data_IF_708296106124
#
_entry.id   IF_708296106124
#
_cell.length_a   1.000
_cell.length_b   1.000
_cell.length_c   1.000
_cell.angle_alpha   90.00
_cell.angle_beta   90.00
_cell.angle_gamma   90.00
#
_symmetry.space_group_name_H-M   'P 1'
#
loop_
_entity.id
_entity.type
_entity.pdbx_description
1 polymer ?
#
# COMPACT_ATOMS: atom_id res chain seq x y z
N UNK A 1 -39.71 26.93 52.46
CA UNK A 1 -37.34 26.86 52.16
C UNK A 1 -37.09 25.86 50.53
N UNK A 2 -37.37 27.19 49.66
CA UNK A 2 -36.57 26.47 48.88
C UNK A 2 -34.96 25.76 48.37
N UNK A 3 -35.54 24.32 48.64
CA UNK A 3 -33.39 23.54 48.08
C UNK A 3 -32.94 23.68 47.08
N UNK A 4 -32.01 24.64 47.28
CA UNK A 4 -31.09 25.09 45.87
C UNK A 4 -30.01 23.57 45.21
N UNK A 5 -30.74 23.13 44.22
CA UNK A 5 -30.18 21.80 43.78
C UNK A 5 -28.25 21.89 43.66
N UNK A 6 -28.09 21.32 43.27
CA UNK A 6 -26.42 20.77 43.82
C UNK A 6 -25.80 21.30 42.21
N UNK A 7 -24.95 22.03 42.70
CA UNK A 7 -23.72 22.61 41.51
C UNK A 7 -23.04 21.56 41.38
N UNK A 8 -23.11 20.79 40.29
CA UNK A 8 -21.79 20.14 39.69
C UNK A 8 -20.79 20.60 39.39
N UNK A 9 -19.94 20.35 39.71
CA UNK A 9 -18.19 20.61 39.02
C UNK A 9 -17.66 19.54 38.31
N UNK A 10 -16.73 19.57 37.54
CA UNK A 10 -16.05 19.12 36.87
C UNK A 10 -16.93 18.42 35.51
N UNK A 11 -16.95 19.24 34.24
CA UNK A 11 -16.99 19.19 32.69
C UNK A 11 -15.25 18.77 32.36
N UNK A 12 -15.16 17.33 32.11
CA UNK A 12 -14.27 16.23 31.88
C UNK A 12 -14.23 16.33 30.53
N UNK A 13 -13.92 17.61 29.90
CA UNK A 13 -13.50 17.41 28.40
C UNK A 13 -12.39 16.24 28.44
N UNK A 14 -12.72 15.54 26.63
CA UNK A 14 -11.59 15.13 26.22
C UNK A 14 -10.63 13.92 26.48
N UNK A 15 -10.67 12.82 26.63
CA UNK A 15 -9.88 12.02 25.17
C UNK A 15 -10.42 10.82 25.26
N UNK A 16 -11.24 10.64 23.80
CA UNK A 16 -11.15 9.02 23.55
C UNK A 16 -10.00 8.41 23.30
N UNK A 17 -9.38 7.10 22.86
CA UNK A 17 -8.41 6.75 22.68
C UNK A 17 -8.30 6.96 21.11
N UNK A 18 -7.47 7.82 20.64
CA UNK A 18 -6.93 8.28 18.71
C UNK A 18 -6.61 6.92 18.62
N UNK A 19 -7.37 6.49 18.30
CA UNK A 19 -7.50 4.80 17.31
C UNK A 19 -5.98 5.29 16.52
N UNK A 20 -5.30 4.72 16.93
CA UNK A 20 -4.06 4.75 16.25
C UNK A 20 -4.06 4.68 14.48
N UNK A 21 -4.52 5.33 13.84
CA UNK A 21 -4.91 5.46 12.11
C UNK A 21 -3.05 4.85 11.92
N UNK A 22 -2.77 3.79 12.52
CA UNK A 22 -1.19 3.12 11.50
C UNK A 22 -2.28 2.49 10.37
N UNK A 23 -2.21 3.53 9.59
CA UNK A 23 -3.05 3.18 8.12
C UNK A 23 -1.03 3.12 7.55
N UNK A 24 -0.59 1.65 7.29
CA UNK A 24 0.43 1.46 6.24
C UNK A 24 0.35 2.84 5.73
N UNK A 25 2.01 3.04 5.34
CA UNK A 25 2.41 3.75 4.38
C UNK A 25 1.38 3.44 3.15
N UNK A 26 0.63 4.21 2.58
CA UNK A 26 -0.09 3.63 1.36
C UNK A 26 1.15 3.94 0.41
N UNK A 27 2.29 3.12 -0.07
CA UNK A 27 3.03 3.89 -1.28
C UNK A 27 2.22 4.19 -2.27
N UNK A 28 2.35 5.28 -2.69
CA UNK A 28 1.62 5.94 -3.08
C UNK A 28 1.83 5.12 -4.32
N UNK A 29 0.25 4.70 -4.47
CA UNK A 29 -0.28 3.96 -5.94
C UNK A 29 0.12 5.06 -6.73
N UNK A 30 1.20 5.45 -7.45
CA UNK A 30 1.33 5.93 -8.73
C UNK A 30 0.98 4.95 -10.03
N UNK A 31 0.58 3.75 -10.24
CA UNK A 31 0.03 2.80 -10.15
C UNK A 31 -1.24 3.36 -11.60
N UNK A 32 -0.89 4.44 -11.95
CA UNK A 32 -1.95 4.61 -12.98
C UNK A 32 -1.36 4.20 -14.54
N UNK A 33 -0.43 4.23 -14.50
CA UNK A 33 0.39 3.66 -15.75
C UNK A 33 1.12 2.41 -15.83
N UNK A 34 0.92 1.62 -16.50
CA UNK A 34 2.14 -0.15 -16.45
C UNK A 34 2.89 0.36 -16.84
N UNK A 35 3.61 1.27 -16.28
CA UNK A 35 5.09 1.85 -16.97
C UNK A 35 5.96 0.51 -16.83
N UNK A 36 6.23 0.29 -18.25
CA UNK A 36 7.49 -0.48 -18.57
C UNK A 36 8.96 -0.53 -17.89
N UNK A 37 9.38 -1.62 -16.96
CA UNK A 37 10.66 -1.05 -16.06
C UNK A 37 11.50 -1.22 -17.12
N UNK A 38 11.96 -2.70 -18.01
CA UNK A 38 13.08 -2.89 -18.19
C UNK A 38 12.40 -3.64 -19.80
N UNK A 39 12.93 -4.04 -20.57
CA UNK A 39 13.07 -5.15 -22.05
C UNK A 39 14.35 -6.03 -21.58
N UNK A 40 13.80 -7.34 -21.51
CA UNK A 40 15.27 -8.48 -21.90
C UNK A 40 14.98 -9.86 -22.52
N UNK A 41 15.45 -10.05 -23.73
CA UNK A 41 17.00 -9.22 -23.63
C UNK A 41 16.85 -8.16 -24.27
N UNK A 42 18.10 -7.31 -24.15
CA UNK A 42 18.28 -6.17 -24.65
C UNK A 42 18.58 -6.19 -25.90
N UNK A 43 18.24 -5.12 -26.63
CA UNK A 43 18.06 -5.01 -28.51
C UNK A 43 19.78 -5.38 -28.82
N UNK A 44 19.70 -5.68 -29.95
CA UNK A 44 18.72 -5.66 -30.87
C UNK A 44 17.61 -7.25 -31.15
N UNK A 45 18.08 -7.98 -30.06
CA UNK A 45 16.87 -9.18 -29.94
C UNK A 45 15.65 -8.38 -29.75
N UNK A 46 14.72 -9.23 -29.59
CA UNK A 46 12.75 -8.79 -29.30
C UNK A 46 12.46 -9.38 -28.07
N UNK A 47 13.03 -8.43 -27.27
CA UNK A 47 13.01 -8.21 -25.71
C UNK A 47 11.77 -8.69 -25.09
N UNK A 48 11.06 -9.39 -24.27
CA UNK A 48 9.93 -9.24 -23.61
C UNK A 48 9.48 -8.18 -22.31
N UNK A 49 8.97 -7.14 -22.37
CA UNK A 49 8.98 -5.93 -21.57
C UNK A 49 8.27 -6.14 -19.82
N UNK A 50 9.08 -6.31 -18.94
CA UNK A 50 8.76 -6.15 -18.12
C UNK A 50 8.41 -4.80 -16.96
N UNK A 51 7.58 -5.02 -16.71
CA UNK A 51 6.77 -3.88 -15.96
C UNK A 51 6.47 -3.67 -14.17
N UNK A 52 6.25 -2.86 -13.42
CA UNK A 52 5.98 -2.63 -12.28
C UNK A 52 5.39 -3.60 -11.56
N UNK A 53 4.17 -4.07 -12.36
CA UNK A 53 3.23 -5.25 -11.87
C UNK A 53 3.80 -6.69 -12.10
N UNK A 54 4.35 -6.76 -13.13
CA UNK A 54 4.88 -8.28 -13.43
C UNK A 54 6.08 -8.27 -11.87
N UNK A 55 6.66 -7.01 -11.19
CA UNK A 55 8.07 -7.15 -10.36
C UNK A 55 6.78 -7.50 -8.88
N UNK A 56 5.59 -7.44 -8.54
CA UNK A 56 4.53 -7.47 -7.66
C UNK A 56 4.48 -8.89 -7.11
N UNK A 57 4.38 -9.75 -8.26
CA UNK A 57 4.59 -11.31 -8.10
C UNK A 57 5.80 -12.10 -8.04
N UNK A 58 6.74 -11.25 -7.22
CA UNK A 58 8.29 -11.24 -6.83
C UNK A 58 8.26 -11.40 -5.08
N UNK A 59 6.89 -10.68 -4.35
CA UNK A 59 6.71 -10.76 -3.07
C UNK A 59 6.50 -12.35 -2.76
N UNK A 60 6.53 -12.56 -1.48
CA UNK A 60 6.62 -14.31 -0.92
C UNK A 60 5.06 -14.42 -0.89
N UNK A 61 4.44 -15.18 -1.25
CA UNK A 61 3.07 -16.10 -0.89
C UNK A 61 2.68 -15.63 -2.00
N UNK A 62 2.97 -15.19 -3.18
CA UNK A 62 2.58 -14.54 -4.62
C UNK A 62 2.65 -15.36 -5.51
N UNK A 63 2.11 -15.74 -6.57
CA UNK A 63 2.35 -17.24 -7.79
C UNK A 63 3.29 -16.06 -9.03
N UNK A 64 4.60 -16.31 -9.22
CA UNK A 64 5.20 -15.67 -10.33
C UNK A 64 4.34 -15.48 -11.50
N UNK A 65 4.39 -14.92 -12.79
CA UNK A 65 3.74 -14.29 -14.26
C UNK A 65 4.42 -14.98 -14.99
N UNK A 66 4.02 -15.49 -15.85
CA UNK A 66 4.69 -16.53 -16.97
C UNK A 66 5.75 -15.56 -17.32
N UNK A 67 5.55 -14.07 -17.30
CA UNK A 67 6.87 -13.15 -17.96
C UNK A 67 7.85 -13.07 -17.28
N UNK A 68 7.56 -13.23 -15.83
CA UNK A 68 8.66 -13.13 -14.73
C UNK A 68 9.67 -14.73 -14.59
N UNK A 69 8.88 -15.51 -14.98
CA UNK A 69 9.15 -17.09 -15.45
C UNK A 69 10.23 -17.35 -16.71
N UNK A 70 9.79 -16.72 -17.92
CA UNK A 70 10.03 -16.72 -19.05
C UNK A 70 11.40 -15.97 -19.10
N UNK A 71 11.87 -14.47 -18.23
CA UNK A 71 12.78 -13.86 -17.64
C UNK A 71 13.98 -14.69 -17.32
N UNK A 72 13.68 -15.41 -16.02
CA UNK A 72 14.33 -16.12 -15.37
C UNK A 72 15.05 -17.49 -16.03
N UNK A 73 14.29 -18.29 -16.90
CA UNK A 73 14.35 -19.33 -18.01
C UNK A 73 15.26 -18.84 -19.33
N UNK A 74 15.20 -17.88 -19.73
CA UNK A 74 15.90 -17.58 -20.44
C UNK A 74 17.49 -18.01 -20.79
#
# INVERSE_FOLDING_TARGET
MLARAPLSPSDSTDNEPDSTSSSPPETRHFLGTNARLLQYPPPPLRGIPITTEDLYCLTEGEFLNDVIIDFYLQ
#
